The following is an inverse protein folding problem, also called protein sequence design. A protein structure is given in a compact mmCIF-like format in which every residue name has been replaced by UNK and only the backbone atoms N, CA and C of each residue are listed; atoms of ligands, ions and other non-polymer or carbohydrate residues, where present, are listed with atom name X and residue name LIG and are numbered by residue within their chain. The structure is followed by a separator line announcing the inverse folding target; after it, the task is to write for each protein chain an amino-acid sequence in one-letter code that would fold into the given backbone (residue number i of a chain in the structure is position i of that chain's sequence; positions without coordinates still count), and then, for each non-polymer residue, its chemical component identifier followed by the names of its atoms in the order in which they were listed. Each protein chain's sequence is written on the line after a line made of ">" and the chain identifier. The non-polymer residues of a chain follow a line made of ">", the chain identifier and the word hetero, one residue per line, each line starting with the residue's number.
data_IF_183880326926
#
_entry.id   IF_183880326926
#
_cell.length_a   1.000
_cell.length_b   1.000
_cell.length_c   1.000
_cell.angle_alpha   90.00
_cell.angle_beta   90.00
_cell.angle_gamma   90.00
#
_symmetry.space_group_name_H-M   'P 1'
#
loop_
_entity.id
_entity.type
_entity.pdbx_description
1 polymer ?
#
# COMPACT_ATOMS: atom_id res chain seq x y z
N UNK A 1 -12.30 16.91 8.41
CA UNK A 1 -10.55 16.02 8.23
C UNK A 1 -9.47 16.40 8.83
N UNK A 2 -9.30 16.09 9.98
CA UNK A 2 -7.43 16.20 10.92
C UNK A 2 -6.75 16.07 9.93
N UNK A 3 -5.64 16.80 10.00
CA UNK A 3 -4.42 15.97 9.49
C UNK A 3 -4.02 15.13 10.51
N UNK A 4 -4.52 13.98 10.52
CA UNK A 4 -4.07 12.88 11.45
C UNK A 4 -2.65 12.00 10.94
N UNK A 5 -1.84 12.27 12.08
CA UNK A 5 -0.37 11.57 12.10
C UNK A 5 -0.14 10.60 11.22
N UNK A 6 0.30 10.58 10.20
CA UNK A 6 0.44 9.93 8.84
C UNK A 6 1.36 7.99 9.79
N UNK A 7 0.90 7.28 10.65
CA UNK A 7 0.80 6.17 10.22
C UNK A 7 1.18 5.20 9.32
N UNK A 8 2.32 4.08 9.42
CA UNK A 8 2.69 3.33 8.61
C UNK A 8 1.56 2.55 8.44
N UNK A 9 0.64 2.12 7.08
CA UNK A 9 -0.38 1.76 6.95
C UNK A 9 0.34 0.47 7.66
N UNK A 10 -1.03 -0.70 8.30
CA UNK A 10 -0.99 -2.01 8.97
C UNK A 10 -0.12 -3.29 7.74
N UNK A 11 0.92 -3.98 8.55
CA UNK A 11 1.41 -5.29 8.13
C UNK A 11 0.88 -6.11 7.36
N UNK A 12 0.23 -5.82 6.27
CA UNK A 12 -0.85 -7.76 5.63
C UNK A 12 -1.99 -6.64 5.17
N UNK A 13 -2.11 -5.49 5.34
CA UNK A 13 -3.17 -4.37 4.80
C UNK A 13 -3.13 -4.74 3.38
N UNK A 14 -4.50 -4.59 2.60
CA UNK A 14 -4.85 -4.71 1.16
C UNK A 14 -4.96 -3.34 0.93
N UNK A 15 -4.26 -2.39 0.00
CA UNK A 15 -4.60 -1.03 -0.36
C UNK A 15 -4.42 -1.32 -1.38
N UNK A 16 -4.64 0.00 -2.55
CA UNK A 16 -4.62 0.61 -3.93
C UNK A 16 -3.57 1.55 -3.91
N UNK A 17 -2.21 1.03 -4.70
CA UNK A 17 -1.41 1.73 -5.41
C UNK A 17 -1.69 2.06 -6.79
N UNK A 18 -1.42 3.15 -7.29
CA UNK A 18 -1.85 3.64 -8.82
C UNK A 18 -3.19 2.78 -9.01
N UNK A 19 -3.20 1.87 -10.00
CA UNK A 19 -4.25 0.79 -10.79
C UNK A 19 -4.17 -0.54 -9.91
N UNK A 20 -3.63 -0.79 -8.99
CA UNK A 20 -2.99 -1.86 -8.52
C UNK A 20 -3.51 -2.31 -7.00
N UNK A 21 -3.74 -3.66 -6.91
CA UNK A 21 -4.16 -4.18 -5.30
C UNK A 21 -2.59 -4.58 -5.08
N UNK A 22 -1.97 -3.93 -3.87
CA UNK A 22 -1.16 -3.93 -2.60
C UNK A 22 -0.74 -4.34 -1.34
N UNK A 23 -0.42 -5.37 -1.60
CA UNK A 23 -0.40 -6.00 0.23
C UNK A 23 0.89 -5.04 1.07
N UNK A 24 0.82 -4.37 2.36
CA UNK A 24 1.74 -3.95 3.20
C UNK A 24 2.56 -5.08 3.70
N UNK A 25 3.87 -4.98 3.22
CA UNK A 25 4.73 -6.01 3.95
C UNK A 25 5.50 -5.44 4.70
N UNK A 26 6.10 -4.44 5.14
CA UNK A 26 6.96 -3.74 5.94
C UNK A 26 6.46 -2.32 5.82
N UNK A 27 6.78 -1.88 7.19
CA UNK A 27 7.46 -0.38 7.27
C UNK A 27 9.08 -0.19 6.48
N UNK A 28 9.01 0.93 5.55
CA UNK A 28 10.19 1.49 5.84
C UNK A 28 10.43 3.57 5.80
N UNK A 29 11.65 3.72 5.97
CA UNK A 29 12.51 5.03 6.48
C UNK A 29 11.78 6.02 5.25
N UNK A 30 11.25 7.16 5.80
CA UNK A 30 10.92 7.71 5.49
C UNK A 30 9.48 8.34 4.81
N UNK A 31 8.98 7.73 5.71
CA UNK A 31 7.07 7.45 5.80
C UNK A 31 6.96 6.74 4.60
N UNK A 32 7.58 5.62 4.46
CA UNK A 32 7.35 4.56 3.22
C UNK A 32 6.66 3.43 3.80
N UNK A 33 6.21 2.35 3.10
CA UNK A 33 5.80 1.10 3.35
C UNK A 33 6.18 0.33 2.42
N UNK A 34 6.60 -0.59 2.35
CA UNK A 34 7.19 -1.58 1.40
C UNK A 34 5.94 -2.73 1.33
N UNK A 35 5.55 -2.51 0.32
CA UNK A 35 4.32 -3.21 -0.77
C UNK A 35 4.51 -3.83 -1.57
N UNK A 36 3.71 -5.13 -1.56
CA UNK A 36 4.16 -6.36 -2.26
C UNK A 36 2.91 -6.01 -4.06
N UNK A 37 2.93 -6.42 -5.04
CA UNK A 37 1.86 -6.71 -5.93
C UNK A 37 2.61 -7.49 -6.98
N UNK A 38 1.04 -7.76 -7.57
CA UNK A 38 1.44 -8.62 -9.01
C UNK A 38 1.89 -7.67 -10.03
N UNK A 39 2.74 -8.27 -11.07
CA UNK A 39 2.37 -7.62 -12.17
C UNK A 39 1.67 -8.01 -13.38
N UNK A 40 1.80 -7.65 -14.99
CA UNK A 40 0.36 -8.41 -15.63
C UNK A 40 0.73 -9.34 -15.57
N UNK A 41 1.94 -10.14 -15.41
CA UNK A 41 2.50 -11.50 -16.05
C UNK A 41 2.03 -12.29 -14.80
N UNK A 42 1.39 -12.01 -14.04
CA UNK A 42 1.12 -12.49 -12.47
C UNK A 42 2.40 -12.70 -11.42
N UNK A 43 3.95 -11.87 -12.00
CA UNK A 43 4.56 -12.28 -11.27
C UNK A 43 4.59 -10.98 -9.76
N UNK A 44 5.55 -11.14 -8.79
CA UNK A 44 5.83 -10.79 -7.81
C UNK A 44 6.71 -9.43 -7.53
N UNK A 45 6.34 -9.06 -7.38
CA UNK A 45 6.97 -7.23 -7.02
C UNK A 45 7.05 -6.51 -6.04
N UNK A 46 8.50 -6.20 -5.48
CA UNK A 46 8.39 -5.28 -4.03
C UNK A 46 8.57 -3.76 -4.51
N UNK A 47 7.88 -3.39 -3.59
CA UNK A 47 8.29 -1.38 -3.80
C UNK A 47 8.30 -1.05 -2.40
N UNK A 48 9.26 0.29 -2.18
CA UNK A 48 8.69 1.08 -1.46
C UNK A 48 8.19 2.41 -1.55
N UNK A 49 7.09 2.93 -1.10
CA UNK A 49 6.04 3.60 -1.62
C UNK A 49 5.49 5.02 -0.13
N UNK A 50 5.54 5.99 -0.51
CA UNK A 50 5.05 7.04 0.37
C UNK A 50 3.91 6.48 0.72
N UNK A 51 3.10 6.48 2.10
CA UNK A 51 1.82 6.15 2.89
C UNK A 51 0.84 6.48 2.32
N UNK A 52 1.18 8.30 1.30
CA UNK A 52 -0.05 9.27 1.11
C UNK A 52 -0.19 8.51 -0.13
N UNK A 53 0.78 7.99 -0.47
CA UNK A 53 0.45 7.37 -1.93
C UNK A 53 -0.88 6.23 -2.00
N UNK A 54 -1.17 5.51 -1.06
CA UNK A 54 -1.79 4.16 -0.71
C UNK A 54 -3.32 4.72 -0.52
N UNK A 55 -4.25 4.01 -0.55
CA UNK A 55 -5.12 4.30 -0.49
C UNK A 55 -6.39 3.12 -0.07
N UNK A 56 -7.67 3.33 0.86
CA UNK A 56 -7.93 2.26 1.03
C UNK A 56 -8.96 1.86 -0.28
N UNK A 57 -8.91 0.13 0.01
CA UNK A 57 -10.13 -0.37 -1.55
C UNK A 57 -11.08 0.42 -0.87
N UNK A 58 -11.46 0.73 0.12
CA UNK A 58 -13.02 0.89 0.45
C UNK A 58 -14.14 -0.25 0.61
N UNK A 59 -15.55 -0.67 -0.05
CA UNK A 59 -16.35 -0.99 0.15
C UNK A 59 -16.41 -2.00 -0.97
N UNK A 60 -15.44 -2.21 -1.88
CA UNK A 60 -14.88 -2.66 -3.03
C UNK A 60 -14.11 -3.46 -2.96
N UNK A 61 -14.25 -4.80 -2.52
CA UNK A 61 -13.96 -6.09 -2.07
C UNK A 61 -13.99 -6.96 -3.96
N UNK A 62 -14.64 -6.71 -4.55
CA UNK A 62 -14.67 -7.46 -5.77
C UNK A 62 -16.00 -6.75 -6.23
#
# INVERSE_FOLDING_TARGET
>A
MTPGNQLCPPIGALLRYRTRIVRVIAEARGQRAMIESLDITGQTFVSAVKWNSLRELGAQLF
#
